data_IF_312512256623
#
_entry.id   IF_312512256623
#
_cell.length_a   1.000
_cell.length_b   1.000
_cell.length_c   1.000
_cell.angle_alpha   90.00
_cell.angle_beta   90.00
_cell.angle_gamma   90.00
#
_symmetry.space_group_name_H-M   'P 1'
#
loop_
_entity.id
_entity.type
_entity.pdbx_description
1 polymer ?
#
# COMPACT_ATOMS: atom_id res chain seq x y z
N UNK A 1 17.11 7.94 -12.94
CA UNK A 1 17.27 8.64 -11.71
C UNK A 1 16.41 7.54 -10.95
N UNK A 2 17.00 7.16 -9.64
CA UNK A 2 16.14 6.36 -8.81
C UNK A 2 15.56 7.37 -7.92
N UNK A 3 13.89 7.38 -8.15
CA UNK A 3 12.88 7.59 -7.21
C UNK A 3 13.24 7.11 -5.53
N UNK A 4 13.62 8.46 -5.27
CA UNK A 4 13.64 8.34 -3.74
C UNK A 4 12.40 8.78 -3.17
N UNK A 5 12.12 8.23 -2.30
CA UNK A 5 10.70 8.49 -1.76
C UNK A 5 11.35 9.15 -0.09
N UNK A 6 11.15 10.63 -0.12
CA UNK A 6 11.49 10.64 1.16
C UNK A 6 10.23 10.71 2.54
N UNK A 7 11.13 10.80 3.58
CA UNK A 7 10.34 10.73 4.98
C UNK A 7 9.81 11.75 4.99
N UNK A 8 8.30 12.22 5.21
CA UNK A 8 7.70 13.19 5.97
C UNK A 8 6.58 13.06 6.82
N UNK A 9 7.32 13.56 8.25
CA UNK A 9 6.80 13.93 9.45
C UNK A 9 6.30 15.27 9.48
N UNK A 10 5.17 14.41 10.66
CA UNK A 10 3.90 16.15 11.31
C UNK A 10 3.82 16.13 12.49
N UNK A 11 3.15 16.85 12.97
CA UNK A 11 2.62 16.64 14.45
C UNK A 11 1.71 15.07 15.11
N UNK A 12 1.18 14.79 13.81
CA UNK A 12 0.37 13.41 14.33
C UNK A 12 0.58 12.32 12.84
N UNK A 13 1.37 12.26 12.01
CA UNK A 13 2.04 11.20 11.09
C UNK A 13 3.06 11.14 10.66
N UNK A 14 3.43 10.36 10.64
CA UNK A 14 4.89 10.04 9.58
C UNK A 14 4.58 9.38 8.24
N UNK A 15 4.84 10.05 7.45
CA UNK A 15 4.60 9.13 5.58
C UNK A 15 6.41 8.79 5.61
N UNK A 16 6.17 7.28 5.79
CA UNK A 16 7.07 6.22 5.40
C UNK A 16 7.34 5.63 4.23
N UNK A 17 8.64 5.71 3.70
CA UNK A 17 8.49 4.27 2.10
C UNK A 17 8.35 2.98 2.59
N UNK A 18 7.26 2.60 1.89
CA UNK A 18 6.80 1.31 2.03
C UNK A 18 7.72 -0.02 2.50
N UNK A 19 7.35 -0.95 2.89
CA UNK A 19 8.32 -1.91 3.40
C UNK A 19 7.47 -3.08 3.67
N UNK A 20 8.09 -4.29 3.06
CA UNK A 20 7.40 -5.79 3.07
C UNK A 20 6.51 -5.95 4.42
N UNK A 21 7.16 -5.48 5.76
CA UNK A 21 6.21 -5.56 6.91
C UNK A 21 4.68 -4.82 6.94
N UNK A 22 4.84 -3.93 5.56
CA UNK A 22 3.76 -2.95 5.57
C UNK A 22 2.14 -3.97 4.89
N UNK A 23 2.76 -5.13 4.05
CA UNK A 23 1.96 -5.74 3.69
C UNK A 23 1.23 -6.36 4.20
N UNK A 24 0.75 -7.01 5.34
CA UNK A 24 -0.65 -7.91 5.96
C UNK A 24 -1.22 -6.47 6.40
N UNK A 25 -1.32 -5.24 6.68
CA UNK A 25 -2.02 -4.13 6.83
C UNK A 25 -2.64 -3.68 5.67
N UNK A 26 -1.86 -3.69 4.68
CA UNK A 26 -2.19 -3.40 3.36
C UNK A 26 -3.27 -4.14 3.00
N UNK A 27 -3.43 -5.11 2.49
CA UNK A 27 -4.31 -6.67 2.75
C UNK A 27 -5.57 -6.35 3.60
N UNK A 28 -5.23 -6.08 4.99
CA UNK A 28 -6.81 -6.27 5.38
C UNK A 28 -7.18 -4.69 5.26
N UNK A 29 -6.71 -3.52 4.66
CA UNK A 29 -7.73 -2.42 4.63
C UNK A 29 -7.93 -2.65 2.70
N UNK A 30 -7.08 -2.63 1.95
CA UNK A 30 -7.28 -2.83 0.52
C UNK A 30 -8.54 -4.11 0.12
N UNK A 31 -8.61 -5.00 0.93
CA UNK A 31 -9.12 -5.85 0.40
C UNK A 31 -10.50 -5.52 0.84
N UNK A 32 -10.59 -4.77 1.60
CA UNK A 32 -12.09 -4.75 1.71
C UNK A 32 -12.95 -3.93 0.47
N UNK A 33 -14.32 -4.75 0.16
CA UNK A 33 -14.91 -4.36 -1.09
C UNK A 33 -15.45 -3.05 -1.26
N UNK A 34 -15.80 -2.32 0.27
CA UNK A 34 -16.59 -1.00 -0.01
C UNK A 34 -15.22 0.20 -0.31
N UNK A 35 -13.64 -0.39 -0.28
CA UNK A 35 -12.71 0.29 -0.81
C UNK A 35 -12.24 -0.57 -2.39
N UNK A 36 -12.37 -1.21 -2.93
CA UNK A 36 -11.83 -1.76 -3.59
C UNK A 36 -12.99 -1.32 -4.60
N UNK A 37 -14.22 -1.45 -5.07
CA UNK A 37 -15.59 -0.84 -5.90
C UNK A 37 -15.78 0.57 -6.05
N UNK A 38 -15.07 1.52 -5.17
CA UNK A 38 -14.45 2.78 -5.94
C UNK A 38 -12.87 3.60 -5.86
N UNK A 39 -12.09 1.98 -6.42
CA UNK A 39 -11.02 2.48 -7.24
C UNK A 39 -10.80 1.39 -8.28
N UNK A 40 -10.23 2.10 -9.87
CA UNK A 40 -10.25 1.78 -10.36
C UNK A 40 -9.38 0.14 -10.82
N UNK A 41 -8.18 -0.01 -10.53
CA UNK A 41 -7.44 -0.93 -10.57
C UNK A 41 -6.62 -1.85 -9.56
N UNK A 42 -7.69 -1.78 -8.25
CA UNK A 42 -7.60 -2.72 -7.20
C UNK A 42 -8.21 -4.04 -7.18
N UNK A 43 -7.86 -5.28 -7.56
CA UNK A 43 -8.69 -6.31 -7.43
C UNK A 43 -9.29 -6.43 -6.03
N UNK A 44 -10.44 -7.52 -6.29
CA UNK A 44 -11.29 -8.11 -5.44
C UNK A 44 -11.50 -9.32 -5.63
N UNK A 45 -11.06 -10.50 -4.32
CA UNK A 45 -10.26 -9.65 -3.49
C UNK A 45 -8.59 -9.83 -4.05
N UNK A 46 -8.07 -9.34 -2.62
CA UNK A 46 -7.09 -8.50 -2.67
C UNK A 46 -5.80 -9.83 -1.48
N UNK A 47 -4.72 -10.23 -2.42
CA UNK A 47 -4.07 -11.13 -1.46
C UNK A 47 -2.80 -10.80 -1.30
N UNK A 48 -2.01 -11.70 -0.56
CA UNK A 48 -0.50 -11.04 -0.12
C UNK A 48 0.06 -11.26 -0.96
N UNK A 49 0.04 -11.65 -2.25
CA UNK A 49 1.04 -11.55 -3.46
C UNK A 49 0.90 -10.25 -3.98
N UNK A 50 -0.37 -9.66 -4.03
CA UNK A 50 -0.71 -8.71 -4.67
C UNK A 50 0.25 -7.41 -3.86
N UNK A 51 -0.21 -7.62 -2.56
CA UNK A 51 0.26 -6.40 -1.40
C UNK A 51 1.86 -6.34 -1.78
N UNK A 52 2.57 -7.27 -1.48
CA UNK A 52 4.22 -7.65 -1.71
C UNK A 52 4.78 -7.00 -3.16
N UNK A 53 3.67 -7.27 -4.60
CA UNK A 53 4.13 -6.90 -5.76
C UNK A 53 3.96 -5.18 -5.73
N UNK A 54 2.71 -5.06 -5.19
CA UNK A 54 2.54 -3.39 -4.92
C UNK A 54 3.45 -2.76 -4.31
N UNK A 55 3.86 -3.17 -3.08
CA UNK A 55 5.46 -2.93 -2.25
C UNK A 55 6.71 -2.71 -3.18
N UNK A 56 6.72 -3.71 -4.28
CA UNK A 56 8.12 -3.48 -4.69
C UNK A 56 8.02 -3.22 -6.09
N UNK A 57 6.56 -2.20 -6.47
CA UNK A 57 6.15 -1.36 -7.53
C UNK A 57 7.57 -0.39 -7.49
N UNK A 58 8.14 0.01 -8.37
CA UNK A 58 8.80 1.60 -8.75
C UNK A 58 7.95 2.76 -8.19
#
# INVERSE_FOLDING_TARGET
MPITVPEIETDRLRLRPLTKADAPEIVRLVDDFDVARFTATIPHPYDMSMALDFIAAP
#
